data_IF_802904203225
#
_entry.id   IF_802904203225
#
_cell.length_a   1.000
_cell.length_b   1.000
_cell.length_c   1.000
_cell.angle_alpha   90.00
_cell.angle_beta   90.00
_cell.angle_gamma   90.00
#
_symmetry.space_group_name_H-M   'P 1'
#
loop_
_entity.id
_entity.type
_entity.pdbx_description
1 polymer ?
#
# COMPACT_ATOMS: atom_id res chain seq x y z
N UNK A 1 -14.48 35.17 -24.30
CA UNK A 1 -15.13 34.89 -22.86
C UNK A 1 -15.24 33.27 -22.58
N UNK A 2 -13.92 32.62 -22.80
CA UNK A 2 -14.43 31.04 -22.56
C UNK A 2 -14.29 31.00 -21.57
N UNK A 3 -14.83 29.85 -20.78
CA UNK A 3 -15.11 29.53 -19.43
C UNK A 3 -14.07 28.92 -18.90
N UNK A 4 -13.60 28.56 -18.02
CA UNK A 4 -12.96 27.84 -17.39
C UNK A 4 -13.91 26.34 -17.31
N UNK A 5 -13.23 25.40 -17.75
CA UNK A 5 -13.85 24.08 -18.31
C UNK A 5 -13.77 23.63 -16.35
N UNK A 6 -15.09 23.31 -16.41
CA UNK A 6 -15.32 22.21 -14.44
C UNK A 6 -14.31 21.81 -14.24
N UNK A 7 -13.58 21.68 -13.21
CA UNK A 7 -12.81 20.65 -12.73
C UNK A 7 -13.73 19.68 -12.22
N UNK A 8 -13.47 18.55 -12.57
CA UNK A 8 -14.87 17.36 -11.80
C UNK A 8 -13.31 17.20 -10.81
N UNK A 9 -13.94 17.69 -9.75
CA UNK A 9 -13.50 17.81 -8.42
C UNK A 9 -14.86 16.41 -7.80
N UNK A 10 -14.26 14.98 -7.91
CA UNK A 10 -14.98 14.30 -6.79
C UNK A 10 -15.20 12.92 -7.02
N UNK A 11 -14.09 11.98 -7.57
CA UNK A 11 -13.98 10.61 -7.07
C UNK A 11 -12.57 10.96 -6.21
N UNK A 12 -13.26 11.53 -4.98
CA UNK A 12 -12.09 11.14 -4.20
C UNK A 12 -11.48 9.91 -3.80
N UNK A 13 -10.39 9.91 -4.75
CA UNK A 13 -10.19 7.97 -4.50
C UNK A 13 -10.08 7.54 -2.97
N UNK A 14 -10.34 6.44 -2.33
CA UNK A 14 -10.06 6.84 -1.03
C UNK A 14 -9.12 6.51 -0.69
N UNK A 15 -8.73 6.82 0.88
CA UNK A 15 -7.18 7.11 1.18
C UNK A 15 -6.77 5.87 1.52
N UNK A 16 -5.34 6.05 0.79
CA UNK A 16 -4.54 4.53 1.26
C UNK A 16 -3.97 4.65 2.32
N UNK A 17 -4.75 3.47 2.88
CA UNK A 17 -4.72 3.05 4.68
C UNK A 17 -3.39 2.22 4.94
N UNK A 18 -3.41 1.22 4.00
CA UNK A 18 -1.79 0.38 4.52
C UNK A 18 -0.75 0.73 3.70
N UNK A 19 0.14 0.54 3.81
CA UNK A 19 1.38 0.28 2.90
C UNK A 19 2.32 -1.01 3.68
N UNK A 20 2.11 -2.34 2.39
CA UNK A 20 2.79 -3.44 2.42
C UNK A 20 4.00 -3.22 1.70
N UNK A 21 4.95 -3.82 2.45
CA UNK A 21 6.18 -3.83 2.15
C UNK A 21 6.53 -5.00 2.06
N UNK A 22 6.91 -6.12 0.56
CA UNK A 22 7.18 -7.57 0.63
C UNK A 22 8.41 -7.45 0.31
N UNK A 23 9.24 -8.32 0.79
CA UNK A 23 10.79 -8.62 0.37
C UNK A 23 10.71 -10.24 -0.57
N UNK A 24 10.87 -9.94 -1.56
CA UNK A 24 11.02 -11.56 -2.86
C UNK A 24 12.57 -11.61 -2.81
N UNK A 25 13.18 -11.33 -2.06
CA UNK A 25 14.99 -11.83 -2.11
C UNK A 25 15.67 -11.57 -3.31
N UNK A 26 15.72 -10.03 -3.32
CA UNK A 26 16.38 -9.29 -4.60
C UNK A 26 15.67 -7.74 -4.87
N UNK A 27 14.10 -7.63 -4.89
CA UNK A 27 13.79 -6.14 -4.51
C UNK A 27 12.75 -6.43 -3.71
N UNK A 28 12.33 -5.39 -2.82
CA UNK A 28 11.11 -5.14 -1.83
C UNK A 28 10.09 -4.31 -2.94
N UNK A 29 8.84 -5.29 -2.80
CA UNK A 29 7.68 -4.23 -3.36
C UNK A 29 7.03 -3.48 -1.93
N UNK A 30 6.69 -2.12 -2.48
CA UNK A 30 5.31 -1.43 -1.54
C UNK A 30 3.73 -1.56 -2.25
N UNK A 31 3.17 -2.45 -1.50
CA UNK A 31 1.82 -2.04 -2.33
C UNK A 31 1.31 -0.91 -1.57
N UNK A 32 0.39 -0.27 -2.18
CA UNK A 32 -0.42 0.57 -1.12
C UNK A 32 -1.99 0.29 -1.69
N UNK A 33 -2.57 -0.04 -0.33
CA UNK A 33 -4.19 -0.81 -0.04
C UNK A 33 -4.87 0.41 0.67
N UNK A 34 -6.37 0.31 0.32
CA UNK A 34 -7.10 0.93 1.24
C UNK A 34 -7.66 0.27 2.08
N UNK A 35 -8.23 0.60 3.07
CA UNK A 35 -9.29 0.31 3.97
C UNK A 35 -9.62 -0.73 4.42
N UNK A 36 -10.02 -1.28 2.61
CA UNK A 36 -10.73 -2.74 2.25
C UNK A 36 -10.02 -3.87 2.02
N UNK A 37 -8.62 -3.46 2.00
CA UNK A 37 -7.14 -4.01 1.33
C UNK A 37 -7.49 -4.66 -0.07
N UNK A 38 -7.91 -3.61 -0.75
CA UNK A 38 -7.91 -3.42 -2.15
C UNK A 38 -6.73 -2.57 -2.88
N UNK A 39 -5.76 -3.44 -3.53
CA UNK A 39 -4.29 -2.81 -4.43
C UNK A 39 -4.56 -1.45 -4.70
N UNK A 40 -4.22 -0.46 -4.47
CA UNK A 40 -4.51 0.72 -5.36
C UNK A 40 -3.18 1.37 -6.26
N UNK A 41 -1.80 0.58 -5.76
CA UNK A 41 -0.77 1.31 -6.16
C UNK A 41 0.19 0.21 -6.13
N UNK A 42 1.09 -0.01 -7.04
CA UNK A 42 2.97 -0.65 -6.30
C UNK A 42 3.88 0.23 -6.86
N UNK A 43 4.75 0.31 -5.58
CA UNK A 43 5.98 0.82 -5.93
C UNK A 43 7.15 -0.54 -5.73
N UNK A 44 8.55 0.21 -6.06
CA UNK A 44 9.69 -0.22 -5.29
C UNK A 44 9.63 0.31 -3.64
N UNK A 45 10.09 -1.11 -2.95
CA UNK A 45 10.12 -0.46 -1.37
C UNK A 45 10.87 0.54 -1.23
N UNK A 46 11.81 1.00 -1.83
CA UNK A 46 12.93 1.68 -1.56
C UNK A 46 12.84 2.81 -1.91
N UNK A 47 11.67 3.05 -2.92
CA UNK A 47 11.97 4.48 -3.72
C UNK A 47 11.40 5.31 -2.49
N UNK A 48 12.01 7.07 -2.64
CA UNK A 48 11.55 7.55 -2.05
C UNK A 48 10.53 8.47 -1.34
N UNK A 49 9.36 7.98 -2.50
CA UNK A 49 8.01 8.30 -2.03
C UNK A 49 7.17 7.24 -1.01
N UNK A 50 7.77 5.63 -0.76
CA UNK A 50 7.64 4.78 0.17
C UNK A 50 7.70 5.00 1.35
N UNK A 51 9.44 5.37 1.42
CA UNK A 51 10.42 6.01 2.55
C UNK A 51 9.49 7.12 3.58
N UNK A 52 9.24 7.54 2.36
CA UNK A 52 8.49 9.22 2.77
C UNK A 52 7.16 8.34 3.71
N UNK A 53 6.55 7.95 3.10
CA UNK A 53 4.93 7.91 3.46
C UNK A 53 5.36 6.77 4.61
N UNK A 54 6.11 5.52 4.73
CA UNK A 54 6.34 4.95 5.96
C UNK A 54 7.22 5.40 6.94
N UNK A 55 7.76 6.53 6.42
CA UNK A 55 8.47 7.32 7.99
C UNK A 55 8.04 7.77 8.97
N UNK A 56 8.66 7.07 10.01
CA UNK A 56 8.14 7.31 11.89
C UNK A 56 6.99 6.45 11.70
N UNK A 57 6.70 5.51 10.90
CA UNK A 57 5.40 4.40 11.29
C UNK A 57 6.33 3.47 11.57
N UNK A 58 5.32 2.72 12.59
CA UNK A 58 5.83 1.06 13.24
C UNK A 58 5.30 -0.05 12.39
N UNK A 59 6.18 -1.24 11.60
CA UNK A 59 5.43 -2.04 10.87
C UNK A 59 4.63 -2.74 12.09
N UNK A 60 3.45 -3.84 11.66
CA UNK A 60 2.90 -4.76 12.17
C UNK A 60 4.11 -5.59 11.13
N UNK A 61 4.84 -6.56 11.25
CA UNK A 61 5.16 -7.80 10.96
C UNK A 61 4.33 -9.00 10.44
N UNK A 62 3.94 -9.74 9.45
CA UNK A 62 3.24 -10.81 8.82
C UNK A 62 1.64 -10.08 9.15
N UNK A 63 1.51 -10.27 7.51
CA UNK A 63 0.09 -10.23 7.09
C UNK A 63 -0.64 -11.72 7.27
N UNK A 64 -0.64 -11.81 8.59
CA UNK A 64 -1.54 -12.71 8.81
C UNK A 64 -3.00 -13.03 9.06
N UNK A 65 -3.56 -11.85 9.31
CA UNK A 65 -4.82 -12.18 9.02
C UNK A 65 -5.55 -12.85 7.65
N UNK A 66 -6.88 -13.56 7.58
CA UNK A 66 -7.63 -14.02 6.31
C UNK A 66 -7.55 -12.58 5.54
N UNK A 67 -8.14 -11.26 5.58
CA UNK A 67 -8.18 -10.17 4.84
C UNK A 67 -6.83 -10.03 3.81
N UNK A 68 -5.71 -10.13 4.54
CA UNK A 68 -4.23 -10.33 3.66
C UNK A 68 -4.03 -11.43 2.70
N UNK A 69 -4.77 -12.68 3.29
CA UNK A 69 -4.63 -13.74 2.12
C UNK A 69 -4.85 -13.62 0.84
N UNK A 70 -6.31 -13.17 0.95
CA UNK A 70 -6.67 -12.75 0.07
C UNK A 70 -6.14 -12.02 -1.56
N UNK A 71 -5.94 -10.82 -0.30
CA UNK A 71 -5.42 -9.09 -1.07
C UNK A 71 -3.83 -9.87 -1.76
N UNK A 72 -3.13 -10.49 -0.66
CA UNK A 72 -1.55 -11.34 -1.44
C UNK A 72 -1.64 -12.67 -1.46
N UNK A 73 -2.77 -13.06 -2.12
CA UNK A 73 -3.00 -14.40 -2.85
C UNK A 73 -1.86 -14.59 -3.54
N UNK A 74 -1.16 -13.80 -4.22
CA UNK A 74 0.16 -13.55 -5.66
C UNK A 74 1.35 -13.88 -5.08
N UNK A 75 1.44 -13.98 -3.40
CA UNK A 75 2.64 -14.12 -2.85
C UNK A 75 3.02 -15.49 -1.85
N UNK A 76 3.84 -15.92 -1.98
CA UNK A 76 3.50 -16.96 -0.72
C UNK A 76 3.94 -16.98 0.74
N UNK A 77 3.10 -17.87 1.24
CA UNK A 77 2.85 -18.06 2.57
C UNK A 77 4.01 -17.04 3.40
N UNK A 78 5.54 -17.55 3.05
CA UNK A 78 6.60 -16.96 3.81
C UNK A 78 6.82 -15.47 2.96
N UNK A 79 6.40 -15.00 1.98
CA UNK A 79 6.46 -13.74 1.46
C UNK A 79 5.61 -12.74 2.66
N UNK A 80 4.56 -13.18 2.40
CA UNK A 80 3.41 -13.15 3.67
C UNK A 80 3.88 -13.05 5.09
N UNK A 81 4.70 -14.11 5.57
CA UNK A 81 5.00 -13.76 7.24
C UNK A 81 6.11 -12.50 7.02
N UNK A 82 7.10 -13.01 6.37
CA UNK A 82 8.38 -11.51 6.20
C UNK A 82 7.87 -10.07 5.93
N UNK A 83 6.32 -10.07 5.47
CA UNK A 83 5.93 -8.56 5.15
C UNK A 83 5.59 -7.71 6.14
N UNK A 84 5.94 -6.60 6.03
CA UNK A 84 5.55 -5.18 6.50
C UNK A 84 4.22 -4.52 6.61
N UNK A 85 3.73 -4.17 7.37
CA UNK A 85 2.50 -3.79 7.00
C UNK A 85 2.22 -2.05 8.17
N UNK A 86 2.52 -1.79 7.07
CA UNK A 86 2.42 -0.12 7.65
C UNK A 86 0.90 0.53 7.68
N UNK A 87 0.54 1.22 9.01
CA UNK A 87 -1.23 1.63 8.74
C UNK A 87 -0.24 3.16 8.88
N UNK A 88 -1.09 4.25 7.20
CA UNK A 88 -1.04 5.06 7.36
C UNK A 88 -1.72 5.94 8.16
N UNK A 89 -1.57 6.85 9.21
CA UNK A 89 -2.62 7.88 9.81
C UNK A 89 -3.07 8.76 8.57
N UNK A 90 -4.24 8.31 8.38
CA UNK A 90 -5.01 9.14 6.69
C UNK A 90 -6.07 9.62 8.13
#
# INVERSE_FOLDING_TARGET
MESPGKHHAGTSRPPVRYVVIIDGGGSAIARLMLETREQVQEFEGGTPEVVQMIQGLVPVKGANDPEWDQALQAHSTQERMAAEVYTLPV
#
